data_IF_735322172481
#
_entry.id   IF_735322172481
#
_cell.length_a   1.000
_cell.length_b   1.000
_cell.length_c   1.000
_cell.angle_alpha   90.00
_cell.angle_beta   90.00
_cell.angle_gamma   90.00
#
_symmetry.space_group_name_H-M   'P 1'
#
loop_
_entity.id
_entity.type
_entity.pdbx_description
1 polymer ?
#
# COMPACT_ATOMS: atom_id res chain seq x y z
N UNK A 1 -18.68 -12.68 -7.11
CA UNK A 1 -17.97 -11.67 -7.31
C UNK A 1 -15.92 -12.36 -7.35
N UNK A 2 -15.35 -11.65 -8.41
CA UNK A 2 -14.13 -11.86 -8.14
C UNK A 2 -13.18 -11.14 -8.41
N UNK A 3 -12.16 -11.04 -7.24
CA UNK A 3 -11.60 -10.08 -6.56
C UNK A 3 -9.87 -10.13 -6.96
N UNK A 4 -9.33 -9.47 -7.98
CA UNK A 4 -7.92 -9.28 -7.93
C UNK A 4 -7.21 -8.10 -6.29
N UNK A 5 -7.21 -9.16 -5.70
CA UNK A 5 -6.54 -8.72 -3.75
C UNK A 5 -5.73 -7.92 -3.76
N UNK A 6 -4.23 -8.15 -4.71
CA UNK A 6 -3.53 -7.09 -4.95
C UNK A 6 -2.94 -6.51 -6.02
N UNK A 7 -3.33 -5.10 -6.23
CA UNK A 7 -2.24 -4.77 -7.63
C UNK A 7 -2.09 -3.52 -7.54
N UNK A 8 -1.30 -2.51 -8.62
CA UNK A 8 -1.07 -1.53 -8.48
C UNK A 8 -1.35 -0.72 -9.72
N UNK A 9 -1.42 0.44 -9.61
CA UNK A 9 -2.03 1.48 -10.78
C UNK A 9 -1.07 1.98 -10.71
N UNK A 10 -0.68 3.12 -11.55
CA UNK A 10 0.07 4.67 -11.48
C UNK A 10 0.28 5.20 -13.05
N UNK A 11 0.02 6.31 -12.66
CA UNK A 11 0.06 7.27 -13.94
C UNK A 11 1.75 8.16 -13.46
N UNK A 12 2.39 7.90 -13.85
CA UNK A 12 3.85 8.68 -14.39
C UNK A 12 3.89 10.21 -14.62
N UNK A 13 2.78 10.66 -15.49
CA UNK A 13 2.34 11.77 -15.69
C UNK A 13 1.40 12.53 -14.98
N UNK A 14 0.88 11.88 -13.98
CA UNK A 14 -0.02 12.24 -12.37
C UNK A 14 0.49 12.53 -11.04
N UNK A 15 1.36 11.69 -10.79
CA UNK A 15 2.01 11.11 -9.68
C UNK A 15 3.13 10.93 -9.69
N UNK A 16 3.84 11.26 -8.85
CA UNK A 16 5.55 11.45 -8.94
C UNK A 16 5.59 9.84 -7.97
N UNK A 17 6.49 8.91 -8.62
CA UNK A 17 6.85 8.03 -7.68
C UNK A 17 8.48 7.48 -8.07
N UNK A 18 9.09 8.42 -6.84
CA UNK A 18 10.52 8.36 -6.85
C UNK A 18 11.64 7.19 -7.38
N UNK A 19 10.93 5.99 -6.64
CA UNK A 19 11.66 4.46 -6.82
C UNK A 19 11.73 4.04 -8.66
N UNK A 20 10.20 4.49 -9.30
CA UNK A 20 9.75 3.47 -10.55
C UNK A 20 10.39 4.57 -11.26
N UNK A 21 10.27 6.04 -11.29
CA UNK A 21 11.02 7.13 -12.07
C UNK A 21 12.54 7.14 -12.57
N UNK A 22 12.89 6.46 -11.41
CA UNK A 22 14.78 6.67 -11.34
C UNK A 22 15.05 5.52 -12.59
N UNK A 23 15.50 6.45 -13.65
CA UNK A 23 15.97 5.54 -14.50
C UNK A 23 17.23 5.22 -14.34
N UNK A 24 17.80 3.64 -14.60
CA UNK A 24 19.21 3.68 -15.04
C UNK A 24 19.53 2.58 -13.32
N UNK A 25 18.50 2.92 -12.35
CA UNK A 25 18.38 2.14 -11.07
C UNK A 25 18.47 0.47 -11.15
N UNK A 26 19.12 -0.22 -10.57
CA UNK A 26 19.29 -1.94 -9.97
C UNK A 26 18.47 -1.73 -9.17
N UNK A 27 17.31 -2.23 -8.77
CA UNK A 27 16.16 -2.66 -7.81
C UNK A 27 16.73 -4.10 -7.15
N UNK A 28 16.24 -4.36 -6.24
CA UNK A 28 16.52 -5.97 -5.69
C UNK A 28 15.43 -6.57 -6.17
N UNK A 29 14.61 -6.50 -7.28
CA UNK A 29 13.92 -7.03 -8.12
C UNK A 29 14.72 -6.91 -9.14
N UNK A 30 15.54 -6.55 -9.18
CA UNK A 30 16.20 -6.26 -11.09
C UNK A 30 15.99 -5.04 -12.02
N UNK A 31 15.53 -5.00 -13.23
CA UNK A 31 15.32 -3.67 -13.62
C UNK A 31 13.97 -3.24 -13.93
N UNK A 32 13.89 -1.97 -13.49
CA UNK A 32 12.25 -1.93 -13.34
C UNK A 32 11.58 -1.17 -14.54
N UNK A 33 12.82 -0.94 -16.12
CA UNK A 33 12.57 -0.20 -17.23
C UNK A 33 11.28 -0.73 -18.16
N UNK A 34 10.76 -2.13 -18.39
CA UNK A 34 9.46 -2.24 -18.62
C UNK A 34 8.46 -2.07 -18.09
N UNK A 35 7.81 -1.53 -16.77
CA UNK A 35 7.19 -0.92 -15.75
C UNK A 35 7.15 0.43 -15.84
N UNK A 36 8.50 1.00 -16.32
CA UNK A 36 8.66 3.02 -16.50
C UNK A 36 7.48 3.54 -17.35
N UNK A 37 6.72 2.94 -17.40
CA UNK A 37 5.35 3.90 -18.35
C UNK A 37 4.19 3.76 -17.29
N UNK A 38 3.03 4.46 -17.71
CA UNK A 38 1.54 4.16 -17.52
C UNK A 38 1.17 2.79 -17.22
N UNK A 39 0.55 2.66 -16.21
CA UNK A 39 -0.32 1.28 -16.11
C UNK A 39 -1.74 1.30 -15.34
N UNK A 40 -2.63 1.41 -16.09
CA UNK A 40 -3.86 2.51 -15.63
C UNK A 40 -4.91 1.22 -15.78
N UNK A 41 -6.10 1.49 -15.16
CA UNK A 41 -7.27 0.42 -14.84
C UNK A 41 -7.82 0.24 -16.60
N UNK A 42 -7.64 0.45 -17.20
CA UNK A 42 -8.15 0.24 -18.46
C UNK A 42 -7.28 -1.32 -19.31
N UNK A 43 -6.22 -1.12 -19.27
CA UNK A 43 -5.12 -1.66 -19.02
C UNK A 43 -5.50 -3.17 -18.04
N UNK A 44 -5.05 -3.16 -16.94
CA UNK A 44 -5.48 -3.80 -16.15
C UNK A 44 -6.83 -5.01 -16.07
N UNK A 45 -8.14 -3.98 -16.72
CA UNK A 45 -9.40 -5.09 -16.60
C UNK A 45 -9.03 -5.68 -17.26
N UNK A 46 -8.47 -5.14 -18.99
CA UNK A 46 -8.61 -5.67 -20.53
C UNK A 46 -7.60 -7.30 -20.19
N UNK A 47 -6.70 -7.19 -18.93
CA UNK A 47 -5.73 -8.25 -18.91
C UNK A 47 -6.46 -9.30 -17.74
N UNK A 48 -7.25 -8.86 -17.09
CA UNK A 48 -8.41 -9.55 -16.06
C UNK A 48 -9.64 -10.36 -16.80
N UNK A 49 -10.07 -9.59 -18.02
CA UNK A 49 -11.85 -9.93 -19.05
C UNK A 49 -11.54 -11.57 -19.16
N UNK A 50 -10.48 -12.51 -19.54
CA UNK A 50 -10.42 -13.78 -19.83
C UNK A 50 -10.79 -14.52 -18.51
N UNK A 51 -10.68 -14.15 -17.25
CA UNK A 51 -10.75 -14.22 -15.85
C UNK A 51 -11.47 -14.69 -14.99
N UNK A 52 -12.38 -13.43 -16.03
CA UNK A 52 -14.05 -13.09 -15.35
C UNK A 52 -14.15 -12.49 -14.11
N UNK A 53 -12.52 -11.78 -13.55
CA UNK A 53 -12.55 -10.52 -12.42
C UNK A 53 -13.74 -9.36 -12.75
N UNK A 54 -14.54 -8.33 -11.32
CA UNK A 54 -15.13 -7.73 -11.85
C UNK A 54 -14.92 -6.78 -10.58
N UNK A 55 -13.41 -7.24 -9.58
CA UNK A 55 -13.51 -6.19 -8.95
C UNK A 55 -12.01 -5.92 -8.30
N UNK A 56 -11.29 -5.34 -7.86
CA UNK A 56 -9.65 -5.54 -7.36
C UNK A 56 -9.57 -4.38 -6.07
N UNK A 57 -8.62 -4.48 -5.59
CA UNK A 57 -7.84 -3.94 -4.91
C UNK A 57 -6.44 -3.51 -5.26
N UNK A 58 -6.47 -1.74 -5.19
CA UNK A 58 -5.37 -1.28 -5.49
C UNK A 58 -4.50 -0.89 -4.11
N UNK A 59 -3.31 -1.41 -4.22
CA UNK A 59 -2.52 -1.13 -3.07
C UNK A 59 -1.26 0.22 -3.50
N UNK A 60 -0.70 1.27 -2.39
CA UNK A 60 0.15 2.36 -2.93
C UNK A 60 0.77 1.38 -3.20
N UNK A 61 1.48 2.49 -4.07
CA UNK A 61 2.42 2.34 -5.45
C UNK A 61 4.25 2.74 -4.48
N UNK A 62 4.01 3.68 -3.76
CA UNK A 62 5.27 4.31 -2.96
C UNK A 62 5.51 6.13 -3.62
N UNK A 63 4.27 6.82 -3.94
CA UNK A 63 4.29 7.78 -4.83
C UNK A 63 5.36 8.92 -3.48
N UNK A 64 5.88 9.84 -3.92
CA UNK A 64 6.09 10.98 -3.15
C UNK A 64 5.39 12.04 -2.36
N UNK A 65 3.77 12.40 -3.07
CA UNK A 65 2.52 12.17 -2.15
C UNK A 65 1.84 11.67 -2.45
N UNK A 66 1.69 10.68 -0.97
CA UNK A 66 0.86 9.54 -0.91
C UNK A 66 -0.61 9.71 -0.87
N UNK A 67 -1.24 10.80 -0.89
CA UNK A 67 -2.43 11.84 -0.67
C UNK A 67 -3.15 11.57 -2.24
N UNK A 68 -1.67 12.41 -3.10
CA UNK A 68 -2.15 12.98 -4.03
C UNK A 68 -2.23 11.42 -5.13
N UNK A 69 -1.63 9.81 -4.58
CA UNK A 69 -2.00 8.72 -4.75
C UNK A 69 -2.89 8.27 -4.85
N UNK A 70 -3.73 8.53 -3.80
CA UNK A 70 -5.14 7.76 -3.34
C UNK A 70 -5.89 8.86 -3.63
N UNK A 71 -6.10 9.79 -3.92
CA UNK A 71 -6.95 10.69 -4.43
C UNK A 71 -7.30 10.41 -5.78
N UNK A 72 -5.83 10.16 -6.55
CA UNK A 72 -6.23 9.60 -8.17
C UNK A 72 -7.08 8.33 -7.65
N UNK A 73 -6.69 7.29 -6.99
CA UNK A 73 -7.41 5.76 -7.08
C UNK A 73 -9.03 6.27 -6.37
N UNK A 74 -9.22 7.42 -5.65
CA UNK A 74 -10.36 7.31 -5.39
C UNK A 74 -11.51 7.55 -6.15
N UNK A 75 -11.01 8.70 -7.26
CA UNK A 75 -11.49 9.10 -8.55
C UNK A 75 -12.03 8.21 -9.80
N UNK A 76 -10.75 6.78 -9.84
CA UNK A 76 -10.90 5.97 -10.51
C UNK A 76 -12.14 5.21 -10.21
N UNK A 77 -12.02 5.05 -8.68
CA UNK A 77 -13.26 4.12 -7.99
C UNK A 77 -14.78 4.87 -7.82
N UNK A 78 -14.68 6.42 -8.29
CA UNK A 78 -15.84 6.80 -8.65
C UNK A 78 -16.17 6.47 -9.48
N UNK A 79 -15.55 6.93 -10.84
CA UNK A 79 -16.03 7.11 -12.37
C UNK A 79 -15.99 5.53 -13.09
N UNK A 80 -15.57 4.74 -12.16
CA UNK A 80 -15.39 3.46 -13.27
C UNK A 80 -17.32 2.56 -12.25
N UNK A 81 -17.58 2.37 -13.89
CA UNK A 81 -19.21 1.82 -13.63
C UNK A 81 -19.08 0.00 -13.89
N UNK A 82 -18.12 -0.59 -14.49
CA UNK A 82 -18.23 -1.83 -14.31
C UNK A 82 -16.93 -2.48 -13.86
N UNK A 83 -16.20 -1.84 -12.90
CA UNK A 83 -15.30 -2.62 -12.52
C UNK A 83 -14.74 -1.91 -11.03
N UNK A 84 -15.56 -2.69 -10.17
CA UNK A 84 -15.25 -2.09 -8.36
C UNK A 84 -13.88 -2.51 -8.17
N UNK A 85 -13.51 -0.77 -7.46
CA UNK A 85 -12.20 -0.99 -7.32
C UNK A 85 -12.33 -0.08 -5.94
N UNK A 86 -11.13 -0.68 -4.46
CA UNK A 86 -11.29 -0.33 -3.23
C UNK A 86 -9.45 0.08 -3.63
N UNK A 87 -8.70 0.66 -2.10
CA UNK A 87 -7.68 0.81 -1.79
C UNK A 87 -7.04 0.86 -0.69
N UNK A 88 -5.95 0.45 -0.92
CA UNK A 88 -4.99 0.51 0.40
C UNK A 88 -3.64 1.29 0.33
N UNK A 89 -3.94 2.66 0.96
CA UNK A 89 -3.34 4.12 1.26
C UNK A 89 -2.04 3.59 1.58
N UNK A 90 -1.20 4.65 1.40
CA UNK A 90 -0.01 5.30 2.27
C UNK A 90 -0.24 5.60 3.54
N UNK A 91 0.10 5.66 4.98
CA UNK A 91 0.07 6.61 5.88
C UNK A 91 0.94 5.95 7.04
N UNK A 92 2.31 7.39 6.82
CA UNK A 92 3.22 6.69 8.14
C UNK A 92 2.47 6.59 9.18
N UNK A 93 2.52 5.75 9.96
CA UNK A 93 1.53 5.48 11.45
C UNK A 93 2.47 6.10 12.78
N UNK A 94 3.73 5.91 12.34
CA UNK A 94 4.60 6.56 13.56
C UNK A 94 5.17 8.06 13.59
N UNK A 95 4.49 8.84 12.03
CA UNK A 95 4.52 9.92 11.75
C UNK A 95 3.80 11.42 13.35
N UNK A 96 3.87 12.26 13.62
CA UNK A 96 3.67 12.68 14.64
C UNK A 96 2.04 13.70 13.96
N UNK A 97 1.86 13.56 13.07
CA UNK A 97 0.66 13.98 12.44
C UNK A 97 -0.01 12.69 11.61
N UNK A 98 0.29 11.64 11.55
CA UNK A 98 -0.22 9.97 10.96
C UNK A 98 -2.19 10.39 11.54
N UNK A 99 -2.19 10.95 12.51
CA UNK A 99 -3.77 11.11 12.55
C UNK A 99 -4.67 12.28 11.46
N UNK A 100 -3.84 13.69 11.11
CA UNK A 100 -4.59 14.48 10.15
C UNK A 100 -3.94 13.73 8.82
N UNK A 101 -2.92 12.81 8.55
CA UNK A 101 -2.80 11.93 7.31
C UNK A 101 -4.09 10.80 6.98
N UNK A 102 -4.49 10.03 8.39
CA UNK A 102 -5.35 9.29 7.88
C UNK A 102 -6.70 9.81 7.80
N UNK A 103 -7.13 10.83 8.93
CA UNK A 103 -8.53 11.41 8.71
C UNK A 103 -8.39 12.10 7.33
N UNK A 104 -7.52 12.44 6.81
CA UNK A 104 -8.06 12.94 5.13
C UNK A 104 -7.77 12.11 4.44
N UNK A 105 -7.42 10.48 4.19
CA UNK A 105 -7.48 9.52 3.53
C UNK A 105 -9.17 8.77 3.57
N UNK A 106 -9.73 9.15 5.10
CA UNK A 106 -10.63 8.36 5.38
C UNK A 106 -11.80 9.25 4.90
N UNK A 107 -11.98 10.57 3.97
CA UNK A 107 -13.09 10.83 3.19
C UNK A 107 -13.11 9.88 1.89
N UNK A 108 -11.83 9.19 1.41
CA UNK A 108 -12.05 8.68 0.35
C UNK A 108 -12.94 7.29 0.37
N UNK A 109 -13.99 6.98 -0.25
CA UNK A 109 -15.16 6.41 -0.17
C UNK A 109 -14.49 4.82 -0.68
N UNK A 110 -13.63 4.81 -1.41
CA UNK A 110 -12.74 3.45 -1.50
C UNK A 110 -11.47 2.84 -1.02
N UNK A 111 -11.40 3.65 0.01
CA UNK A 111 -10.02 3.34 1.29
C UNK A 111 -10.62 2.62 2.36
N UNK A 112 -10.00 1.27 2.28
CA UNK A 112 -10.45 -0.08 2.61
C UNK A 112 -9.10 -0.65 4.08
N UNK A 113 -8.15 -0.19 4.15
CA UNK A 113 -6.86 -0.14 4.82
C UNK A 113 -5.50 0.73 4.46
N UNK A 114 -4.64 0.21 5.24
CA UNK A 114 -3.52 1.10 5.26
C UNK A 114 -2.17 -0.26 4.62
N UNK A 115 -0.44 0.42 4.08
CA UNK A 115 0.36 0.00 3.92
C UNK A 115 1.56 0.42 4.38
N UNK A 116 2.04 0.20 4.98
CA UNK A 116 3.81 1.31 5.68
C UNK A 116 4.19 -0.51 5.66
N UNK A 117 5.15 -0.57 4.82
CA UNK A 117 6.31 -1.37 4.50
C UNK A 117 6.99 -1.63 5.23
N UNK A 118 7.07 -2.65 6.38
CA UNK A 118 7.94 -3.01 7.33
C UNK A 118 9.08 -3.74 7.11
N UNK A 119 10.11 -3.44 7.08
CA UNK A 119 11.20 -4.10 6.97
C UNK A 119 11.94 -4.10 5.22
N UNK A 120 12.89 -3.94 4.45
CA UNK A 120 13.03 -3.74 3.59
C UNK A 120 14.25 -4.71 3.49
N UNK A 121 14.96 -4.66 2.38
CA UNK A 121 16.32 -5.16 2.18
C UNK A 121 17.08 -4.47 3.19
N UNK A 122 18.24 -4.80 3.48
CA UNK A 122 19.30 -4.33 4.51
C UNK A 122 19.48 -2.89 3.74
N UNK A 123 20.50 -2.95 2.98
CA UNK A 123 20.67 -1.50 1.84
C UNK A 123 19.73 -0.40 1.95
N UNK A 124 18.31 -1.10 1.52
CA UNK A 124 17.11 0.14 1.83
C UNK A 124 16.67 0.27 3.43
N UNK A 125 17.05 -0.52 3.85
CA UNK A 125 16.79 -0.16 5.37
C UNK A 125 17.67 0.32 6.20
N UNK A 126 18.82 0.41 5.55
CA UNK A 126 19.90 1.42 6.39
C UNK A 126 19.27 3.22 6.02
N UNK A 127 18.42 3.12 5.07
CA UNK A 127 18.17 4.38 4.50
C UNK A 127 16.86 4.93 4.87
N UNK A 128 15.63 3.92 5.59
CA UNK A 128 14.37 4.47 5.57
C UNK A 128 14.17 3.93 7.16
N UNK A 129 15.08 3.07 8.27
CA UNK A 129 14.75 2.82 9.62
C UNK A 129 13.50 1.93 9.69
N UNK A 130 12.56 1.01 8.20
CA UNK A 130 11.77 0.09 8.43
C UNK A 130 11.49 -0.52 9.00
N UNK A 131 12.86 -1.24 10.10
CA UNK A 131 12.87 -2.76 10.86
C UNK A 131 12.84 -2.01 12.50
N UNK A 132 13.26 -0.72 12.62
CA UNK A 132 12.71 -0.09 13.32
C UNK A 132 11.23 0.26 14.43
N UNK A 133 10.45 0.50 13.11
CA UNK A 133 8.98 0.79 13.34
C UNK A 133 8.28 -0.46 14.50
N UNK A 134 9.16 -1.84 14.36
CA UNK A 134 8.56 -2.93 15.03
C UNK A 134 8.64 -2.56 16.88
N UNK A 135 9.78 -1.32 16.85
CA UNK A 135 10.73 -1.24 18.53
C UNK A 135 9.60 0.08 18.89
N UNK A 136 8.69 1.08 17.57
CA UNK A 136 8.44 2.27 17.88
C UNK A 136 6.91 1.99 18.63
N UNK A 137 6.93 2.63 20.14
CA UNK A 137 5.15 2.79 20.38
C UNK A 137 4.39 3.32 19.50
N UNK A 138 5.01 4.76 18.73
CA UNK A 138 4.01 5.04 18.08
C UNK A 138 3.17 3.98 16.72
N UNK A 139 3.95 3.18 16.19
CA UNK A 139 3.77 2.31 14.92
C UNK A 139 2.92 2.24 15.66
N UNK A 140 3.03 1.30 16.77
CA UNK A 140 2.07 0.47 17.07
C UNK A 140 0.60 1.34 17.99
N UNK A 141 0.80 2.65 18.34
CA UNK A 141 -0.29 3.23 18.68
C UNK A 141 -1.28 3.26 17.25
N UNK A 142 -0.41 4.00 16.17
CA UNK A 142 -0.99 4.01 14.92
C UNK A 142 -1.92 2.62 14.43
N UNK A 143 -1.46 1.59 14.77
CA UNK A 143 -2.08 0.34 14.31
C UNK A 143 -3.03 0.21 15.18
N UNK A 144 -3.15 0.18 16.28
CA UNK A 144 -4.35 0.58 17.33
C UNK A 144 -5.56 1.14 16.63
N UNK A 145 -4.82 2.55 16.05
CA UNK A 145 -6.03 3.57 15.76
C UNK A 145 -6.59 3.04 14.30
N UNK A 146 -5.55 2.49 13.69
CA UNK A 146 -6.49 1.85 12.30
C UNK A 146 -7.53 0.99 12.35
N UNK A 147 -7.37 -0.30 13.36
CA UNK A 147 -7.76 -0.53 14.44
C UNK A 147 -9.35 -0.77 14.36
N UNK A 148 -9.27 0.93 15.47
CA UNK A 148 -10.53 0.52 15.43
C UNK A 148 -11.33 1.32 14.65
N UNK A 149 -10.72 2.05 13.41
CA UNK A 149 -11.84 2.46 12.52
C UNK A 149 -12.16 1.06 11.46
N UNK A 150 -11.57 0.40 11.51
CA UNK A 150 -11.85 -1.06 11.05
C UNK A 150 -10.95 -1.32 9.89
N UNK A 151 -10.23 -0.38 9.53
CA UNK A 151 -9.12 -0.53 8.66
C UNK A 151 -8.18 -1.86 8.21
N UNK A 152 -7.81 -2.28 7.43
CA UNK A 152 -7.00 -3.53 7.27
C UNK A 152 -5.39 -3.11 7.11
N UNK A 153 -4.31 -3.69 7.99
CA UNK A 153 -3.35 -3.79 7.17
C UNK A 153 -2.80 -4.29 6.44
N UNK A 154 -2.38 -3.81 5.32
CA UNK A 154 -1.75 -4.53 4.30
C UNK A 154 0.28 -5.12 5.02
N UNK A 155 0.53 -6.48 5.43
CA UNK A 155 1.63 -6.26 5.87
C UNK A 155 2.30 -7.12 4.74
N UNK A 156 3.83 -5.96 4.79
CA UNK A 156 4.92 -6.18 3.69
C UNK A 156 6.21 -6.58 4.49
N UNK A 157 7.03 -7.37 4.85
CA UNK A 157 8.44 -7.21 5.54
C UNK A 157 9.33 -8.29 5.06
N UNK A 158 10.53 -8.70 5.43
CA UNK A 158 11.17 -9.34 5.07
C UNK A 158 11.06 -10.60 6.01
N UNK A 159 11.55 -12.26 5.74
CA UNK A 159 11.20 -13.03 6.49
C UNK A 159 11.74 -13.09 7.72
N UNK A 160 12.79 -12.69 7.96
CA UNK A 160 13.45 -12.54 9.32
C UNK A 160 12.61 -11.74 10.55
N UNK A 161 11.83 -11.01 10.17
CA UNK A 161 11.06 -10.17 11.15
C UNK A 161 9.66 -10.75 11.32
N UNK A 162 9.43 -11.78 10.73
CA UNK A 162 7.90 -12.09 11.09
C UNK A 162 7.78 -12.44 12.29
N UNK A 163 8.52 -13.08 13.38
CA UNK A 163 8.31 -13.67 14.55
C UNK A 163 8.29 -11.94 15.64
N UNK A 164 9.05 -11.11 15.57
CA UNK A 164 8.72 -9.74 16.38
C UNK A 164 7.85 -8.91 15.92
N UNK A 165 6.96 -9.04 14.56
CA UNK A 165 5.58 -8.43 14.18
C UNK A 165 4.57 -9.34 14.98
N UNK A 166 4.88 -10.92 14.61
CA UNK A 166 4.07 -11.54 15.25
C UNK A 166 3.99 -11.20 17.32
N UNK A 167 4.98 -11.30 17.44
CA UNK A 167 4.62 -10.47 19.23
C UNK A 167 4.05 -8.95 18.99
N UNK A 168 4.80 -8.15 18.06
CA UNK A 168 3.83 -6.95 17.97
C UNK A 168 2.22 -6.83 17.87
N UNK A 169 2.22 -8.11 16.89
CA UNK A 169 0.55 -7.69 16.69
C UNK A 169 -0.38 -8.45 17.80
N UNK A 170 0.30 -9.34 18.73
CA UNK A 170 -0.42 -9.61 20.24
C UNK A 170 -1.24 -8.53 20.95
N UNK A 171 -0.74 -7.05 20.74
CA UNK A 171 -0.83 -6.07 21.40
C UNK A 171 -2.30 -5.43 20.29
N UNK A 172 -2.49 -6.16 19.33
CA UNK A 172 -3.54 -5.10 18.76
C UNK A 172 -4.55 -6.55 17.77
N UNK A 173 -5.08 -7.39 18.95
CA UNK A 173 -5.85 -8.94 18.66
C UNK A 173 -6.86 -8.12 17.12
N UNK A 174 -8.06 -7.14 17.35
CA UNK A 174 -8.88 -6.77 16.27
C UNK A 174 -8.05 -6.36 14.96
N UNK A 175 -7.05 -5.94 14.71
CA UNK A 175 -6.43 -5.44 13.81
C UNK A 175 -6.48 -6.83 12.44
N UNK A 176 -7.45 -6.50 11.27
CA UNK A 176 -7.36 -7.34 10.32
C UNK A 176 -6.29 -7.19 9.44
N UNK A 177 -5.06 -8.03 9.46
CA UNK A 177 -4.02 -8.29 8.54
C UNK A 177 -3.87 -9.08 7.07
N UNK A 178 -3.60 -8.14 6.65
CA UNK A 178 -4.03 -9.16 5.25
C UNK A 178 -2.26 -9.66 4.42
N UNK A 179 -1.17 -10.14 5.00
CA UNK A 179 0.25 -10.98 4.54
C UNK A 179 0.04 -10.53 2.49
N UNK A 180 1.28 -10.12 2.72
CA UNK A 180 1.12 -9.56 0.80
C UNK A 180 2.36 -10.72 0.82
N UNK A 181 2.21 -11.46 -0.48
CA UNK A 181 3.07 -12.63 -1.19
C UNK A 181 3.10 -13.86 -0.50
N UNK A 182 2.68 -14.07 0.37
CA UNK A 182 2.64 -15.36 1.16
C UNK A 182 3.59 -15.09 2.34
N UNK A 183 4.44 -13.84 2.38
CA UNK A 183 5.59 -13.85 3.31
C UNK A 183 6.64 -14.16 2.89
#
# INVERSE_FOLDING_TARGET
MLVDAHHHLWNLSEVNYPWLMEKGATRFFGDPTPIQRNYLLDEHISKLEPFKFNASVHVQVGAEDAWQEAKWIDQIATNSKNWKIVQVAFCDLAAPDFLDQINKLSKFKSLRGVRQIIGRSEKEDAQTGTNNLLNDRKFLDGLKYISKLGLTFDLQLTPNLYHETGILLQEVPDLRIAVCHCG
#
